data_IF_260439067951
#
_entry.id   IF_260439067951
#
_cell.length_a   1.000
_cell.length_b   1.000
_cell.length_c   1.000
_cell.angle_alpha   90.00
_cell.angle_beta   90.00
_cell.angle_gamma   90.00
#
_symmetry.space_group_name_H-M   'P 1'
#
loop_
_entity.id
_entity.type
_entity.pdbx_description
1 polymer ?
#
# COMPACT_ATOMS: atom_id res chain seq x y z
N UNK A 1 18.56 13.86 32.47
CA UNK A 1 17.57 14.45 30.58
C UNK A 1 17.52 12.97 30.37
N UNK A 2 15.77 12.93 30.05
CA UNK A 2 15.06 11.73 29.90
C UNK A 2 14.54 12.20 29.17
N UNK A 3 14.12 11.11 27.81
CA UNK A 3 13.41 11.37 26.63
C UNK A 3 14.15 11.78 25.41
N UNK A 4 14.25 10.97 24.36
CA UNK A 4 13.75 10.56 23.34
C UNK A 4 14.30 8.78 23.28
N UNK A 5 13.08 7.95 23.96
CA UNK A 5 13.20 6.10 23.22
C UNK A 5 12.40 5.97 21.64
N UNK A 6 13.18 5.73 20.94
CA UNK A 6 12.98 4.79 20.11
C UNK A 6 12.09 3.89 20.31
N UNK A 7 10.84 3.71 20.70
CA UNK A 7 9.82 3.05 21.24
C UNK A 7 8.39 3.51 20.54
N UNK A 8 8.43 2.82 19.11
CA UNK A 8 7.29 2.69 18.83
C UNK A 8 6.58 2.54 16.93
N UNK A 9 7.73 2.67 16.18
CA UNK A 9 7.99 2.41 14.58
C UNK A 9 7.78 0.47 14.17
N UNK A 10 8.30 -0.18 15.19
CA UNK A 10 8.56 -1.59 14.95
C UNK A 10 7.55 -2.19 14.20
N UNK A 11 6.59 -1.46 13.98
CA UNK A 11 5.01 -2.15 13.53
C UNK A 11 3.93 -0.97 12.98
N UNK A 12 4.22 -0.15 12.15
CA UNK A 12 3.69 0.62 11.42
C UNK A 12 3.35 -0.03 9.98
N UNK A 13 2.35 -0.10 9.47
CA UNK A 13 2.43 -0.10 7.68
C UNK A 13 1.67 1.39 7.42
N UNK A 14 1.54 1.17 5.70
CA UNK A 14 1.29 2.62 5.73
C UNK A 14 -0.20 2.08 4.86
N UNK A 15 -1.45 1.84 4.24
CA UNK A 15 -2.26 1.78 4.37
C UNK A 15 -2.99 3.35 2.74
N UNK A 16 -3.18 2.71 1.42
CA UNK A 16 -4.03 3.63 1.14
C UNK A 16 -5.35 3.64 1.06
N UNK A 17 -5.44 5.08 0.82
CA UNK A 17 -7.18 5.25 1.49
C UNK A 17 -7.28 6.11 -0.17
N UNK A 18 -8.33 5.77 -0.95
CA UNK A 18 -9.00 6.25 -2.03
C UNK A 18 -10.33 6.70 -2.02
N UNK A 19 -10.97 7.69 -2.86
CA UNK A 19 -12.05 8.62 -2.54
C UNK A 19 -12.48 8.25 -4.37
N UNK A 20 -13.06 7.27 -4.30
CA UNK A 20 -13.73 7.38 -5.66
C UNK A 20 -15.36 7.34 -5.52
N UNK A 21 -15.91 7.32 -6.29
CA UNK A 21 -17.50 7.07 -6.45
C UNK A 21 -18.06 5.82 -6.70
N UNK A 22 -17.27 4.98 -7.45
CA UNK A 22 -17.58 3.72 -7.63
C UNK A 22 -17.29 2.74 -6.62
N UNK A 23 -17.08 3.24 -5.59
CA UNK A 23 -16.50 1.98 -4.36
C UNK A 23 -17.24 0.98 -4.26
N UNK A 24 -18.31 0.77 -4.85
CA UNK A 24 -19.84 -0.12 -3.84
C UNK A 24 -19.91 -1.03 -5.15
N UNK A 25 -18.84 -1.19 -5.96
CA UNK A 25 -19.51 -2.69 -7.04
C UNK A 25 -18.62 -3.92 -7.46
N UNK A 26 -17.30 -3.91 -6.38
CA UNK A 26 -16.58 -5.24 -6.88
C UNK A 26 -15.81 -5.40 -5.33
N UNK A 27 -16.45 -5.69 -4.24
CA UNK A 27 -16.10 -6.46 -2.64
C UNK A 27 -14.83 -7.43 -3.25
N UNK A 28 -14.97 -7.99 -4.46
CA UNK A 28 -14.38 -9.30 -4.76
C UNK A 28 -13.08 -9.28 -5.20
N UNK A 29 -12.77 -8.31 -5.57
CA UNK A 29 -11.54 -7.87 -6.42
C UNK A 29 -10.49 -6.65 -5.88
N UNK A 30 -10.46 -6.20 -4.42
CA UNK A 30 -9.99 -5.28 -4.48
C UNK A 30 -8.83 -6.16 -3.54
N UNK A 31 -7.86 -5.32 -4.11
CA UNK A 31 -6.16 -5.80 -2.92
C UNK A 31 -6.03 -4.41 -1.93
N UNK A 32 -5.53 -4.58 -1.06
CA UNK A 32 -5.15 -3.72 -0.06
C UNK A 32 -3.50 -3.76 -0.15
N UNK A 33 -2.61 -2.66 -0.29
CA UNK A 33 -1.09 -2.43 -0.63
C UNK A 33 -0.89 -1.86 1.15
N UNK A 34 -0.20 -2.70 1.46
CA UNK A 34 0.62 -1.75 2.88
C UNK A 34 1.92 -1.83 2.92
N UNK A 35 2.64 -0.59 3.27
CA UNK A 35 4.39 -0.42 2.67
C UNK A 35 4.58 -0.45 4.09
N UNK A 36 6.05 -0.64 4.12
CA UNK A 36 6.27 -0.77 5.63
C UNK A 36 7.73 0.87 5.38
N UNK A 37 7.67 1.24 3.97
CA UNK A 37 8.08 2.48 4.16
C UNK A 37 7.77 3.43 3.47
N UNK A 38 7.46 4.52 4.72
CA UNK A 38 6.72 6.05 4.31
C UNK A 38 7.26 6.34 2.52
N UNK A 39 7.99 6.35 2.37
CA UNK A 39 8.58 7.37 0.82
C UNK A 39 8.50 6.34 -0.15
N UNK A 40 7.90 5.06 0.07
CA UNK A 40 7.34 4.13 -0.96
C UNK A 40 6.09 4.59 -1.27
N UNK A 41 5.44 4.48 0.01
CA UNK A 41 3.53 4.67 -0.15
C UNK A 41 3.23 6.05 0.00
N UNK A 42 4.24 7.14 -0.42
CA UNK A 42 3.92 8.79 -0.73
C UNK A 42 4.29 8.46 -2.07
N UNK A 43 5.27 7.79 -2.62
CA UNK A 43 5.47 7.72 -4.06
C UNK A 43 4.27 6.88 -4.68
N UNK A 44 4.03 5.78 -4.37
CA UNK A 44 2.56 5.08 -4.50
C UNK A 44 1.77 5.79 -4.80
N UNK A 45 1.18 6.64 -3.89
CA UNK A 45 0.61 8.27 -3.98
C UNK A 45 0.14 8.89 -5.09
N UNK A 46 1.65 9.21 -5.24
CA UNK A 46 1.79 10.35 -6.44
C UNK A 46 1.44 9.83 -7.75
N UNK A 47 2.10 8.68 -7.89
CA UNK A 47 1.87 7.74 -9.02
C UNK A 47 0.22 7.34 -9.61
N UNK A 48 -0.04 7.05 -8.31
CA UNK A 48 -1.52 6.99 -8.80
C UNK A 48 -2.79 8.12 -9.05
N UNK A 49 -2.64 9.20 -8.40
CA UNK A 49 -2.43 10.38 -8.62
C UNK A 49 -2.27 11.18 -9.95
N UNK A 50 -0.92 10.85 -10.43
CA UNK A 50 -0.39 11.42 -11.71
C UNK A 50 -1.55 10.44 -13.23
N UNK A 51 -1.78 9.06 -12.76
CA UNK A 51 -2.06 8.24 -13.61
C UNK A 51 -3.61 8.59 -13.89
N UNK A 52 -4.38 9.04 -12.56
CA UNK A 52 -5.87 9.53 -12.34
C UNK A 52 -5.84 10.84 -12.60
N UNK A 53 -4.95 11.72 -13.02
CA UNK A 53 -5.49 13.37 -12.67
C UNK A 53 -6.38 13.35 -13.91
N UNK A 54 -6.31 12.66 -15.19
CA UNK A 54 -7.54 13.29 -15.91
C UNK A 54 -8.89 12.60 -15.08
N UNK A 55 -9.00 12.34 -14.45
CA UNK A 55 -10.40 11.88 -13.73
C UNK A 55 -10.94 12.91 -13.16
N UNK A 56 -10.36 14.06 -12.82
CA UNK A 56 -10.32 15.52 -11.68
C UNK A 56 -10.88 15.31 -10.38
N UNK A 57 -10.93 14.10 -9.56
CA UNK A 57 -11.75 14.08 -8.38
C UNK A 57 -10.82 13.06 -7.60
N UNK A 58 -9.89 12.66 -8.05
CA UNK A 58 -8.93 11.44 -7.57
C UNK A 58 -8.14 11.55 -6.34
N UNK A 59 -8.50 11.43 -5.25
CA UNK A 59 -7.31 11.74 -4.14
C UNK A 59 -6.82 10.60 -3.44
N UNK A 60 -5.92 10.30 -3.24
CA UNK A 60 -5.12 8.88 -2.73
C UNK A 60 -3.54 9.18 -1.50
N UNK A 61 -3.71 9.00 -0.29
CA UNK A 61 -3.02 9.03 0.74
C UNK A 61 -2.36 8.10 1.46
N UNK A 62 -1.21 8.11 2.00
CA UNK A 62 -0.61 7.24 2.33
C UNK A 62 -0.65 7.58 4.29
N UNK A 63 -1.62 6.62 4.67
CA UNK A 63 -2.23 6.59 6.34
C UNK A 63 -1.73 5.73 6.90
N UNK A 64 -0.84 5.89 8.16
CA UNK A 64 -0.26 5.46 9.33
C UNK A 64 -1.54 4.00 9.27
N UNK A 65 -1.03 2.48 9.43
CA UNK A 65 -2.01 1.45 9.93
C UNK A 65 -1.15 0.78 10.82
N UNK A 66 -2.15 0.63 12.66
CA UNK A 66 -1.48 -0.43 13.08
C UNK A 66 -1.21 -1.89 12.45
N UNK A 67 -0.33 -2.54 12.96
CA UNK A 67 -0.34 -4.69 12.48
C UNK A 67 -1.34 -4.75 12.78
N UNK A 68 -1.80 -4.68 14.28
CA UNK A 68 -3.52 -5.06 14.27
C UNK A 68 -4.34 -5.26 13.68
N UNK A 69 -4.43 -3.80 12.51
CA UNK A 69 -5.41 -3.32 12.35
C UNK A 69 -5.21 -4.35 10.25
N UNK A 70 -3.89 -3.93 10.02
CA UNK A 70 -3.31 -4.99 9.28
C UNK A 70 -3.59 -6.47 9.46
N UNK A 71 -3.38 -6.98 10.50
CA UNK A 71 -3.85 -8.73 10.72
C UNK A 71 -4.67 -9.05 10.81
N UNK A 72 -5.81 -8.10 11.05
CA UNK A 72 -7.14 -8.17 10.76
C UNK A 72 -7.98 -7.92 9.33
N UNK A 73 -8.00 -7.11 9.04
CA UNK A 73 -7.57 -6.66 7.64
C UNK A 73 -7.24 -8.44 6.49
N UNK A 74 -5.67 -8.82 7.28
CA UNK A 74 -5.67 -10.31 6.07
C UNK A 74 -6.27 -11.32 6.74
N UNK A 75 -6.50 -11.52 7.83
CA UNK A 75 -7.85 -12.38 8.06
C UNK A 75 -9.28 -12.75 7.87
N UNK A 76 -10.04 -11.08 7.78
CA UNK A 76 -11.26 -10.97 7.29
C UNK A 76 -11.19 -10.70 5.63
N UNK A 77 -10.02 -10.13 5.12
CA UNK A 77 -10.49 -10.13 3.52
C UNK A 77 -9.94 -12.03 2.83
N UNK A 78 -9.82 -12.46 3.31
CA UNK A 78 -8.85 -14.06 3.42
C UNK A 78 -8.00 -14.12 2.13
N UNK A 79 -7.63 -13.21 0.87
CA UNK A 79 -6.72 -13.33 0.13
C UNK A 79 -6.37 -12.28 -0.82
N UNK A 80 -6.21 -10.94 -0.41
CA UNK A 80 -6.06 -9.57 -1.55
C UNK A 80 -5.14 -8.92 -0.24
N UNK A 81 -4.36 -9.01 0.50
CA UNK A 81 -3.42 -8.40 0.94
C UNK A 81 -1.88 -8.26 0.53
N UNK A 82 -1.35 -7.22 -0.04
CA UNK A 82 0.15 -7.16 -0.35
C UNK A 82 0.92 -6.51 0.69
N UNK A 83 2.19 -7.15 1.21
CA UNK A 83 3.14 -6.11 2.14
C UNK A 83 3.84 -6.22 1.79
N UNK A 84 4.57 -4.69 0.96
CA UNK A 84 5.65 -4.34 0.82
C UNK A 84 6.54 -4.24 1.66
N UNK A 85 7.45 -4.80 2.18
CA UNK A 85 8.57 -4.82 3.01
C UNK A 85 9.37 -3.62 2.35
N UNK A 86 10.26 -3.30 3.39
CA UNK A 86 11.71 -1.69 3.22
C UNK A 86 12.02 -2.59 2.27
N UNK A 87 12.93 -1.60 1.11
CA UNK A 87 13.79 -2.23 0.08
C UNK A 87 13.45 -3.39 -1.05
N UNK A 88 12.01 -4.05 -0.76
CA UNK A 88 11.65 -5.03 -1.52
C UNK A 88 11.07 -4.33 -2.33
N UNK A 89 10.68 -3.34 -2.70
CA UNK A 89 10.10 -1.95 -3.53
C UNK A 89 11.02 -0.79 -3.62
N UNK A 90 11.54 -0.24 -4.71
CA UNK A 90 12.06 1.13 -4.35
C UNK A 90 11.36 1.90 -5.74
N UNK A 91 10.09 2.85 -4.81
CA UNK A 91 9.47 3.67 -5.91
C UNK A 91 9.75 4.95 -6.34
N UNK A 92 10.10 6.00 -7.55
CA UNK A 92 10.28 7.09 -7.66
C UNK A 92 9.01 7.87 -8.39
N UNK A 93 8.93 8.85 -8.23
CA UNK A 93 7.68 10.15 -8.92
C UNK A 93 8.22 9.88 -10.40
N UNK A 94 7.25 10.03 -11.12
CA UNK A 94 7.30 9.73 -12.32
C UNK A 94 7.18 7.85 -13.25
N UNK A 95 7.80 7.22 -12.59
CA UNK A 95 7.99 5.88 -12.54
C UNK A 95 6.52 5.45 -13.31
N UNK A 96 5.88 4.74 -14.31
CA UNK A 96 5.14 4.31 -15.01
C UNK A 96 4.89 3.22 -14.07
N UNK A 97 3.01 3.78 -14.02
CA UNK A 97 2.12 2.77 -13.40
C UNK A 97 2.32 1.23 -13.55
N UNK A 98 2.05 1.09 -14.86
CA UNK A 98 2.41 -0.21 -15.36
C UNK A 98 3.78 -0.89 -14.42
N UNK A 99 4.63 -0.45 -14.76
CA UNK A 99 5.97 -1.02 -14.12
C UNK A 99 5.55 -1.57 -12.77
N UNK A 100 4.85 -0.56 -12.01
CA UNK A 100 4.86 -0.75 -10.77
C UNK A 100 4.52 -2.03 -10.36
N UNK A 101 2.85 -1.74 -11.35
CA UNK A 101 2.27 -3.20 -11.11
C UNK A 101 2.44 -4.50 -11.28
N UNK A 102 3.36 -4.48 -12.41
CA UNK A 102 4.18 -5.34 -12.73
C UNK A 102 5.25 -6.43 -11.58
N UNK A 103 6.16 -5.02 -10.86
CA UNK A 103 6.62 -6.00 -9.51
C UNK A 103 6.10 -6.02 -8.41
N UNK A 104 4.76 -5.30 -7.88
CA UNK A 104 3.46 -5.50 -7.19
C UNK A 104 3.08 -7.20 -7.31
N UNK A 105 2.89 -7.72 -8.38
CA UNK A 105 2.46 -8.64 -9.27
C UNK A 105 3.87 -9.57 -8.47
N UNK A 106 4.86 -9.51 -9.06
CA UNK A 106 6.08 -10.41 -8.54
C UNK A 106 6.09 -10.34 -6.91
N UNK A 107 5.70 -9.78 -6.46
CA UNK A 107 5.59 -9.93 -4.85
C UNK A 107 4.52 -10.97 -4.82
N UNK A 108 3.47 -10.47 -5.30
CA UNK A 108 2.35 -11.75 -4.98
C UNK A 108 2.23 -13.04 -5.32
N UNK A 109 3.46 -13.29 -6.44
CA UNK A 109 3.79 -14.42 -7.00
C UNK A 109 4.78 -15.20 -6.18
N UNK A 110 5.65 -14.11 -5.72
CA UNK A 110 6.76 -14.92 -4.73
C UNK A 110 6.31 -15.07 -3.12
N UNK A 111 5.21 -14.37 -2.67
CA UNK A 111 4.93 -15.08 -1.57
C UNK A 111 3.71 -16.18 -1.77
N UNK A 112 3.13 -16.43 -3.00
CA UNK A 112 2.76 -17.80 -3.08
C UNK A 112 3.69 -18.69 -3.14
N UNK A 113 4.90 -18.93 -3.19
CA UNK A 113 5.61 -19.58 -3.45
C UNK A 113 6.67 -20.27 -2.29
N UNK A 114 6.65 -19.74 -1.40
CA UNK A 114 6.91 -19.75 -0.28
C UNK A 114 5.80 -21.21 0.18
N UNK A 115 7.12 -22.14 0.80
CA UNK A 115 6.55 -23.72 1.42
C UNK A 115 6.30 -23.41 3.08
#
# INVERSE_FOLDING_TARGET
MQRDSEEGLEGLYYGLKFTSKEQEQSDDDSYTVAFEDHADANNFCFLLKSFFEDLGSFSAYAVPMPIQELNEEIISRAKKVVVVKKRQLQLYAGQPLADVEMHLRSIIEQDQIAP
#
